data_IF_592620085612
#
_entry.id   IF_592620085612
#
_cell.length_a   1.000
_cell.length_b   1.000
_cell.length_c   1.000
_cell.angle_alpha   90.00
_cell.angle_beta   90.00
_cell.angle_gamma   90.00
#
_symmetry.space_group_name_H-M   'P 1'
#
loop_
_entity.id
_entity.type
_entity.pdbx_description
1 polymer ?
#
# COMPACT_ATOMS: atom_id res chain seq x y z
N UNK A 1 38.26 65.34 -0.61
CA UNK A 1 39.41 65.03 0.80
C UNK A 1 38.81 63.87 0.89
N UNK A 2 40.09 62.97 1.56
CA UNK A 2 40.64 61.95 0.24
C UNK A 2 40.26 60.21 1.01
N UNK A 3 40.14 59.22 0.30
CA UNK A 3 41.10 58.04 0.54
C UNK A 3 40.84 56.66 1.42
N UNK A 4 40.19 55.91 1.06
CA UNK A 4 41.23 54.44 1.32
C UNK A 4 41.46 53.85 2.74
N UNK A 5 41.35 52.84 3.05
CA UNK A 5 41.09 51.71 2.65
C UNK A 5 40.79 49.94 2.92
N UNK A 6 40.59 49.20 2.08
CA UNK A 6 40.71 47.56 2.05
C UNK A 6 40.22 46.91 3.21
N UNK A 7 40.01 45.50 2.75
CA UNK A 7 39.97 44.20 3.14
C UNK A 7 41.32 43.69 3.91
N UNK A 8 40.95 42.88 5.40
CA UNK A 8 41.67 41.71 5.27
C UNK A 8 40.85 40.66 6.39
N UNK A 9 41.07 39.38 5.63
CA UNK A 9 41.00 38.03 6.58
C UNK A 9 41.75 38.17 7.86
N UNK A 10 41.35 37.45 8.69
CA UNK A 10 42.75 36.36 9.44
C UNK A 10 43.68 37.54 10.64
N UNK A 11 43.07 37.13 11.94
CA UNK A 11 43.63 37.22 13.18
C UNK A 11 43.08 38.21 14.04
N UNK A 12 42.31 36.86 14.88
CA UNK A 12 43.28 36.86 16.42
C UNK A 12 42.62 35.56 16.73
N UNK A 13 43.35 34.63 17.12
CA UNK A 13 43.15 33.56 18.30
C UNK A 13 43.50 34.07 19.83
N UNK A 14 42.70 33.69 20.73
CA UNK A 14 42.74 33.01 21.96
C UNK A 14 43.14 34.48 23.19
N UNK A 15 42.50 34.57 24.10
CA UNK A 15 42.54 34.64 25.54
C UNK A 15 41.45 34.13 26.42
N UNK A 16 41.99 33.05 26.30
CA UNK A 16 41.72 32.15 28.07
C UNK A 16 40.98 32.42 28.84
N UNK A 17 39.99 30.93 29.37
CA UNK A 17 39.76 30.47 30.68
C UNK A 17 39.15 31.27 31.49
N UNK A 18 37.55 30.55 31.65
CA UNK A 18 37.07 30.61 32.92
C UNK A 18 36.20 30.87 33.35
N UNK A 19 34.86 30.53 33.07
CA UNK A 19 33.87 30.00 34.39
C UNK A 19 33.05 29.26 33.84
N UNK A 20 32.84 28.02 34.52
CA UNK A 20 31.92 26.94 34.40
C UNK A 20 30.55 27.52 35.36
N UNK A 21 28.93 27.49 34.71
CA UNK A 21 27.97 27.20 35.01
C UNK A 21 27.32 26.26 34.07
N UNK A 22 27.15 25.23 35.12
CA UNK A 22 25.93 24.32 34.12
C UNK A 22 24.57 24.76 34.47
N UNK A 23 23.71 24.56 33.40
CA UNK A 23 22.61 24.47 33.52
C UNK A 23 22.07 23.98 32.00
N UNK A 24 21.09 22.90 32.00
CA UNK A 24 20.96 21.76 31.65
C UNK A 24 19.49 22.11 30.94
N UNK A 25 19.35 21.37 29.83
CA UNK A 25 17.94 21.31 28.82
C UNK A 25 17.66 22.17 27.94
N UNK A 26 17.85 21.91 26.53
CA UNK A 26 16.91 22.24 26.19
C UNK A 26 16.43 20.49 25.36
N UNK A 27 15.29 19.88 25.34
CA UNK A 27 14.77 18.77 25.06
C UNK A 27 14.15 19.05 23.68
N UNK A 28 14.65 18.77 22.55
CA UNK A 28 14.35 17.76 21.77
C UNK A 28 12.99 17.10 21.79
N UNK A 29 12.35 17.71 21.37
CA UNK A 29 10.89 17.13 21.65
C UNK A 29 11.15 16.09 20.43
N UNK A 30 11.37 14.99 20.60
CA UNK A 30 11.18 13.88 20.07
C UNK A 30 9.35 13.81 20.69
N UNK A 31 8.52 13.51 19.23
CA UNK A 31 7.18 13.48 19.56
C UNK A 31 6.77 11.89 19.47
N UNK A 32 7.35 11.39 20.84
CA UNK A 32 7.78 9.65 21.27
C UNK A 32 6.06 9.36 21.08
N UNK A 33 4.91 9.94 20.71
CA UNK A 33 3.80 9.21 20.25
C UNK A 33 3.69 8.42 18.88
N UNK A 34 4.84 9.23 18.06
CA UNK A 34 4.71 8.83 16.66
C UNK A 34 5.73 6.96 16.29
N UNK A 35 6.65 7.14 17.39
CA UNK A 35 7.54 5.66 17.77
C UNK A 35 6.58 4.56 18.12
N UNK A 36 5.51 5.01 19.45
CA UNK A 36 4.93 4.45 19.60
C UNK A 36 3.75 3.82 18.73
N UNK A 37 3.38 4.59 18.35
CA UNK A 37 1.98 3.81 17.44
C UNK A 37 2.40 3.43 15.86
N UNK A 38 3.79 3.51 15.28
CA UNK A 38 4.97 2.86 14.31
C UNK A 38 5.14 1.19 15.05
N UNK A 39 5.76 1.16 16.31
CA UNK A 39 5.91 0.28 17.40
C UNK A 39 4.64 -1.07 17.37
N UNK A 40 3.61 -0.29 17.76
CA UNK A 40 2.19 -1.24 18.24
C UNK A 40 1.52 -1.88 16.23
N UNK A 41 1.61 -0.55 15.41
CA UNK A 41 1.11 -0.72 14.58
C UNK A 41 2.26 -2.24 13.50
N UNK A 42 3.62 -2.21 13.91
CA UNK A 42 4.29 -2.97 13.27
C UNK A 42 4.05 -4.36 14.19
N UNK A 43 4.15 -4.18 15.30
CA UNK A 43 3.50 -5.71 16.19
C UNK A 43 2.22 -6.48 16.07
N UNK A 44 0.96 -5.44 15.45
CA UNK A 44 -0.13 -5.89 14.79
C UNK A 44 -0.34 -6.48 13.54
N UNK A 45 0.12 -5.87 12.45
CA UNK A 45 0.31 -6.28 10.82
C UNK A 45 1.20 -7.86 10.72
N UNK A 46 2.16 -8.24 12.17
CA UNK A 46 2.14 -9.62 12.42
C UNK A 46 1.12 -10.96 12.15
N UNK A 47 -0.06 -10.42 12.88
CA UNK A 47 -1.01 -11.01 12.49
C UNK A 47 -2.05 -11.23 11.50
N UNK A 48 -2.15 -10.49 10.87
CA UNK A 48 -3.15 -10.26 9.35
C UNK A 48 -2.50 -11.05 8.16
N UNK A 49 -1.11 -11.69 8.36
CA UNK A 49 -0.66 -13.02 7.65
C UNK A 49 -0.88 -14.13 7.75
N UNK A 50 -2.26 -14.64 8.10
CA UNK A 50 -3.13 -16.04 8.55
C UNK A 50 -2.51 -16.84 8.94
N UNK A 51 -3.63 -17.44 9.91
CA UNK A 51 -3.42 -18.97 10.33
C UNK A 51 -5.07 -18.87 10.54
N UNK A 52 -5.42 -19.95 9.62
CA UNK A 52 -7.06 -20.61 10.18
C UNK A 52 -6.64 -21.91 11.06
N UNK A 53 -7.48 -21.68 12.18
CA UNK A 53 -7.93 -22.10 13.16
C UNK A 53 -8.05 -23.57 12.86
N UNK A 54 -7.26 -24.26 13.29
CA UNK A 54 -6.99 -25.76 13.07
C UNK A 54 -7.68 -26.50 14.32
N UNK A 55 -9.44 -26.86 14.18
CA UNK A 55 -10.18 -27.71 14.91
C UNK A 55 -9.82 -28.84 13.92
N UNK A 56 -9.13 -30.14 14.81
CA UNK A 56 -9.20 -31.15 13.75
C UNK A 56 -10.46 -32.16 13.82
N UNK A 57 -10.12 -32.66 12.53
CA UNK A 57 -10.51 -34.26 12.35
C UNK A 57 -10.19 -34.53 11.25
N UNK A 58 -9.44 -35.41 10.84
CA UNK A 58 -9.22 -36.43 9.82
C UNK A 58 -9.69 -36.33 8.87
N UNK A 59 -9.74 -36.23 7.72
CA UNK A 59 -9.19 -36.76 6.72
C UNK A 59 -8.80 -35.95 5.37
N UNK A 60 -7.47 -37.09 4.62
CA UNK A 60 -7.10 -36.61 3.44
C UNK A 60 -7.38 -36.60 2.09
N UNK A 61 -8.04 -35.18 1.39
CA UNK A 61 -8.15 -35.29 -0.02
C UNK A 61 -6.82 -34.18 -0.23
N UNK A 62 -6.33 -34.37 -0.98
CA UNK A 62 -5.46 -33.19 -1.84
C UNK A 62 -6.39 -32.14 -2.27
N UNK A 63 -6.70 -31.11 -2.04
CA UNK A 63 -7.42 -30.07 -2.80
C UNK A 63 -6.44 -29.00 -3.43
N UNK A 64 -6.08 -29.82 -5.14
CA UNK A 64 -5.55 -28.53 -5.78
C UNK A 64 -6.18 -26.94 -5.73
N UNK A 65 -5.37 -26.38 -5.17
CA UNK A 65 -5.59 -25.09 -4.89
C UNK A 65 -5.62 -24.62 -6.24
N UNK A 66 -6.98 -24.69 -6.85
CA UNK A 66 -7.83 -23.95 -7.91
C UNK A 66 -7.46 -22.63 -8.16
N UNK A 67 -6.74 -21.85 -8.57
CA UNK A 67 -7.02 -20.62 -9.32
C UNK A 67 -7.75 -20.28 -9.75
N UNK A 68 -9.24 -20.36 -10.36
CA UNK A 68 -10.35 -20.00 -10.66
C UNK A 68 -11.17 -19.66 -10.15
N UNK A 69 -11.11 -18.83 -8.88
CA UNK A 69 -12.23 -18.27 -8.48
C UNK A 69 -12.28 -16.76 -8.54
N UNK A 70 -11.07 -16.10 -9.28
CA UNK A 70 -11.25 -14.47 -9.91
C UNK A 70 -11.20 -14.28 -11.32
N UNK A 71 -11.22 -15.03 -12.50
CA UNK A 71 -11.33 -14.66 -14.07
C UNK A 71 -12.16 -14.10 -14.28
N UNK A 72 -13.41 -13.37 -13.96
CA UNK A 72 -13.65 -12.26 -14.33
C UNK A 72 -13.39 -10.86 -14.56
N UNK A 73 -13.78 -9.70 -15.11
CA UNK A 73 -13.36 -9.00 -14.42
C UNK A 73 -13.67 -8.06 -13.62
N UNK A 74 -13.28 -7.09 -12.99
CA UNK A 74 -14.07 -6.65 -12.00
C UNK A 74 -14.75 -4.98 -12.45
N UNK A 75 -16.34 -5.43 -12.48
CA UNK A 75 -17.12 -4.28 -13.35
C UNK A 75 -18.18 -4.44 -12.50
N UNK A 76 -19.24 -3.26 -12.96
CA UNK A 76 -20.29 -2.79 -12.14
C UNK A 76 -20.68 -1.95 -11.11
N UNK A 77 -18.97 -1.46 -10.12
CA UNK A 77 -18.85 -0.18 -9.41
C UNK A 77 -18.40 1.11 -9.77
N UNK A 78 -18.12 1.19 -11.08
CA UNK A 78 -18.08 2.41 -11.41
C UNK A 78 -19.62 2.98 -12.04
N UNK A 79 -20.43 1.92 -12.00
CA UNK A 79 -22.04 2.91 -12.09
C UNK A 79 -22.39 3.26 -10.92
N UNK A 80 -21.79 2.54 -9.59
CA UNK A 80 -22.43 3.42 -8.19
C UNK A 80 -22.23 5.25 -8.58
N UNK A 81 -23.04 5.59 -7.55
CA UNK A 81 -22.37 7.37 -7.59
C UNK A 81 -21.25 7.51 -6.83
N UNK A 82 -21.02 8.50 -7.09
CA UNK A 82 -19.56 9.22 -6.37
C UNK A 82 -20.01 9.63 -5.12
N UNK A 83 -19.92 9.50 -3.78
CA UNK A 83 -20.41 9.59 -2.37
C UNK A 83 -19.41 10.01 -1.48
N UNK A 84 -19.70 10.93 -0.68
CA UNK A 84 -18.86 11.44 0.25
C UNK A 84 -18.39 9.80 1.16
N UNK A 85 -17.18 9.78 2.15
CA UNK A 85 -16.99 8.62 2.52
C UNK A 85 -18.14 7.98 3.32
N UNK A 86 -18.42 8.64 4.26
CA UNK A 86 -19.23 7.94 5.41
C UNK A 86 -20.57 7.26 4.66
N UNK A 87 -21.14 8.06 3.51
CA UNK A 87 -22.22 7.38 2.59
C UNK A 87 -21.46 6.27 1.51
N UNK A 88 -19.96 6.44 1.12
CA UNK A 88 -19.75 5.05 0.00
C UNK A 88 -19.53 3.62 0.99
N UNK A 89 -19.18 3.97 2.58
CA UNK A 89 -19.07 2.52 3.28
C UNK A 89 -20.03 2.61 4.41
N UNK A 90 -21.48 2.97 3.80
CA UNK A 90 -22.61 2.43 4.33
C UNK A 90 -23.05 1.47 4.23
N UNK A 91 -22.67 0.36 3.40
CA UNK A 91 -23.25 -0.87 3.40
C UNK A 91 -22.15 -1.85 3.70
N UNK A 92 -21.15 -1.19 4.69
CA UNK A 92 -19.96 -2.17 4.68
C UNK A 92 -20.05 -1.64 6.65
N UNK A 93 -20.48 -1.00 6.93
CA UNK A 93 -20.59 -0.87 8.65
C UNK A 93 -21.17 -2.41 9.79
N UNK A 94 -21.97 -3.19 9.12
CA UNK A 94 -22.59 -4.29 9.56
C UNK A 94 -21.32 -5.14 9.59
N UNK A 95 -20.72 -5.18 8.35
CA UNK A 95 -19.56 -6.00 7.83
C UNK A 95 -18.51 -5.71 9.01
N UNK A 96 -17.87 -4.61 8.79
CA UNK A 96 -16.48 -4.59 9.22
C UNK A 96 -16.65 -4.12 10.68
N UNK A 97 -15.66 -4.63 11.53
CA UNK A 97 -15.49 -4.03 12.75
C UNK A 97 -14.68 -3.17 12.76
N UNK A 98 -15.72 -2.07 13.93
CA UNK A 98 -15.51 -0.34 13.81
C UNK A 98 -15.00 0.18 12.53
N UNK A 99 -15.90 0.27 11.88
CA UNK A 99 -15.68 0.91 10.12
C UNK A 99 -16.00 2.56 10.82
N UNK A 100 -17.01 2.61 11.18
CA UNK A 100 -17.68 3.88 11.51
C UNK A 100 -16.19 5.17 12.34
N UNK A 101 -15.50 4.43 12.98
CA UNK A 101 -14.91 4.59 14.16
C UNK A 101 -13.47 4.95 12.99
N UNK A 102 -13.34 4.17 12.41
CA UNK A 102 -11.84 4.27 11.08
C UNK A 102 -12.42 5.29 10.11
N UNK A 103 -13.48 5.61 9.65
CA UNK A 103 -14.14 6.26 8.41
C UNK A 103 -13.77 7.88 9.16
N UNK A 104 -14.34 7.56 10.43
CA UNK A 104 -14.37 9.24 11.20
C UNK A 104 -12.72 9.86 11.39
N UNK A 105 -11.70 8.75 11.87
CA UNK A 105 -10.45 8.99 11.72
C UNK A 105 -9.59 9.33 10.12
N UNK A 106 -10.12 8.78 9.53
CA UNK A 106 -9.50 9.26 8.21
C UNK A 106 -9.75 10.18 7.63
N UNK A 107 -11.23 11.02 7.67
CA UNK A 107 -11.68 11.88 7.72
C UNK A 107 -11.43 13.21 8.39
N UNK A 108 -11.18 13.28 9.75
CA UNK A 108 -10.54 13.85 10.21
C UNK A 108 -8.66 13.79 10.27
N UNK A 109 -8.09 13.12 10.20
CA UNK A 109 -6.66 13.04 9.64
C UNK A 109 -6.32 13.74 8.36
N UNK A 110 -7.22 13.68 7.32
CA UNK A 110 -7.19 14.35 6.29
C UNK A 110 -7.13 15.55 6.36
N UNK A 111 -6.34 16.51 5.65
CA UNK A 111 -6.32 17.51 4.98
C UNK A 111 -7.32 18.16 4.96
N UNK A 112 -7.43 20.10 5.69
CA UNK A 112 -8.97 20.81 4.57
C UNK A 112 -8.39 21.10 2.93
N UNK A 113 -7.05 20.76 2.63
CA UNK A 113 -7.05 21.28 1.54
C UNK A 113 -6.12 19.77 1.12
N UNK A 114 -6.77 18.45 0.79
CA UNK A 114 -5.16 17.66 0.31
C UNK A 114 -4.80 17.82 -1.02
N UNK A 115 -3.48 17.19 -1.19
CA UNK A 115 -2.75 17.45 -1.95
C UNK A 115 -3.50 17.12 -3.68
N UNK A 116 -2.84 16.99 -4.79
CA UNK A 116 -3.24 15.86 -5.85
C UNK A 116 -4.60 16.28 -6.73
N UNK A 117 -4.74 17.37 -6.19
CA UNK A 117 -6.34 17.92 -6.42
C UNK A 117 -7.53 16.85 -6.16
N UNK A 118 -7.42 16.20 -5.20
CA UNK A 118 -7.99 15.19 -4.44
C UNK A 118 -9.34 16.31 -3.51
N UNK A 119 -9.94 15.86 -3.30
CA UNK A 119 -11.05 16.18 -2.53
C UNK A 119 -11.05 15.46 -1.10
N UNK A 120 -11.39 15.90 0.10
CA UNK A 120 -11.39 15.46 1.26
C UNK A 120 -11.60 13.96 1.80
N UNK A 121 -12.61 13.61 0.53
CA UNK A 121 -13.48 12.07 0.62
C UNK A 121 -12.37 11.60 -0.22
N UNK A 122 -12.13 12.34 -1.41
CA UNK A 122 -11.37 11.31 -2.05
C UNK A 122 -9.91 10.99 -1.20
N UNK A 123 -9.11 11.12 -0.72
CA UNK A 123 -7.91 11.05 0.08
C UNK A 123 -8.29 10.46 0.79
N UNK A 124 -9.36 10.74 2.38
CA UNK A 124 -9.48 10.08 3.47
C UNK A 124 -10.21 8.46 2.85
N UNK A 125 -10.79 7.93 1.81
CA UNK A 125 -10.89 6.79 1.23
C UNK A 125 -9.77 6.33 1.04
N UNK A 126 -8.30 7.18 0.62
CA UNK A 126 -6.71 6.32 0.64
C UNK A 126 -6.80 5.79 1.79
N UNK A 127 -6.44 6.85 2.68
CA UNK A 127 -6.45 7.44 4.15
C UNK A 127 -6.57 5.96 5.03
N UNK A 128 -8.17 5.44 4.67
CA UNK A 128 -8.91 4.56 5.42
C UNK A 128 -8.40 2.98 4.56
N UNK A 129 -8.00 3.03 3.30
CA UNK A 129 -7.81 2.18 3.07
C UNK A 129 -6.11 1.48 3.70
N UNK A 130 -5.32 2.84 4.22
CA UNK A 130 -3.84 2.23 4.74
C UNK A 130 -4.32 1.93 6.45
N UNK A 131 -5.05 2.39 6.60
CA UNK A 131 -5.04 2.42 8.33
C UNK A 131 -4.99 0.84 8.64
N UNK A 132 -4.56 0.06 9.75
CA UNK A 132 -4.53 -1.32 10.35
C UNK A 132 -5.36 -1.13 11.40
N UNK A 133 -6.35 -2.09 11.57
CA UNK A 133 -6.80 -2.20 12.49
C UNK A 133 -6.51 -3.14 13.93
N UNK A 134 -6.74 -2.78 14.61
CA UNK A 134 -5.77 -4.24 15.66
C UNK A 134 -6.47 -5.17 15.85
N UNK A 135 -5.73 -5.98 15.97
CA UNK A 135 -5.39 -7.45 16.42
C UNK A 135 -6.96 -7.74 17.06
N UNK A 136 -7.73 -8.83 16.92
CA UNK A 136 -7.90 -9.99 16.29
C UNK A 136 -8.57 -9.50 14.42
N UNK A 137 -9.22 -8.17 14.47
CA UNK A 137 -10.21 -7.89 13.44
C UNK A 137 -9.05 -7.17 12.33
N UNK A 138 -9.87 -7.98 11.22
CA UNK A 138 -9.61 -7.39 9.94
C UNK A 138 -9.55 -6.23 9.47
N UNK A 139 -8.54 -5.44 9.04
CA UNK A 139 -8.71 -4.03 8.19
C UNK A 139 -9.57 -3.95 6.90
N UNK A 140 -10.24 -2.96 6.58
CA UNK A 140 -10.81 -2.59 5.64
C UNK A 140 -9.88 -3.35 4.05
N UNK A 141 -8.57 -2.70 3.97
CA UNK A 141 -7.72 -3.56 2.76
C UNK A 141 -7.42 -4.68 2.97
N UNK A 142 -7.74 -4.91 4.09
CA UNK A 142 -7.08 -6.86 4.17
C UNK A 142 -8.36 -7.63 4.26
N UNK A 143 -9.84 -6.92 4.03
CA UNK A 143 -11.17 -7.87 3.93
C UNK A 143 -11.13 -7.50 2.44
N UNK A 144 -11.28 -6.69 2.31
CA UNK A 144 -11.13 -6.52 0.50
C UNK A 144 -10.59 -6.85 -0.33
N UNK A 145 -9.51 -6.93 -0.47
CA UNK A 145 -7.81 -7.69 -1.12
C UNK A 145 -8.74 -9.47 -0.73
N UNK A 146 -9.19 -9.72 0.42
CA UNK A 146 -9.34 -10.85 0.17
C UNK A 146 -10.75 -11.46 -0.69
N UNK A 147 -11.66 -10.64 -0.69
CA UNK A 147 -13.23 -10.55 -1.02
C UNK A 147 -12.30 -10.78 -2.99
N UNK A 148 -11.21 -9.69 -3.19
CA UNK A 148 -10.96 -9.67 -4.74
C UNK A 148 -10.25 -11.27 -5.02
N UNK A 149 -9.68 -11.14 -4.59
CA UNK A 149 -8.70 -12.62 -4.60
C UNK A 149 -9.31 -13.64 -4.57
N UNK A 150 -10.40 -13.98 -3.51
CA UNK A 150 -11.09 -15.43 -3.17
C UNK A 150 -12.62 -15.60 -3.16
N UNK A 151 -12.93 -14.37 -3.64
CA UNK A 151 -14.48 -14.67 -3.42
C UNK A 151 -15.05 -14.31 -4.90
N UNK A 152 -16.37 -15.12 -5.02
CA UNK A 152 -17.08 -13.97 -6.63
C UNK A 152 -17.17 -13.01 -6.94
N UNK A 153 -17.29 -12.28 -7.79
CA UNK A 153 -17.57 -11.09 -8.18
C UNK A 153 -18.92 -10.69 -7.53
N UNK A 154 -19.51 -11.36 -7.27
CA UNK A 154 -21.18 -11.05 -6.53
C UNK A 154 -20.76 -10.52 -4.99
N UNK A 155 -20.07 -11.36 -4.23
CA UNK A 155 -19.52 -10.96 -2.72
C UNK A 155 -18.79 -9.47 -2.98
N UNK A 156 -18.55 -9.31 -4.02
CA UNK A 156 -17.30 -7.59 -4.09
C UNK A 156 -18.31 -6.80 -4.12
N UNK A 157 -19.93 -7.52 -3.92
CA UNK A 157 -21.10 -5.86 -4.16
C UNK A 157 -20.98 -5.31 -3.09
N UNK A 158 -20.83 -5.22 -1.36
CA UNK A 158 -20.93 -4.68 -0.90
C UNK A 158 -20.23 -3.34 -0.44
N UNK A 159 -18.57 -3.83 -1.53
CA UNK A 159 -17.62 -2.79 -1.20
C UNK A 159 -17.82 -1.77 -2.70
N UNK A 160 -18.82 -1.94 -3.91
CA UNK A 160 -18.49 -0.96 -4.69
C UNK A 160 -18.43 0.45 -4.72
N UNK A 161 -19.99 0.62 -3.60
CA UNK A 161 -19.73 2.28 -3.30
C UNK A 161 -18.82 2.80 -2.71
N UNK A 162 -17.55 1.82 -1.86
CA UNK A 162 -16.24 2.46 -1.66
C UNK A 162 -15.14 2.14 -2.68
N UNK A 163 -15.07 1.50 -3.37
CA UNK A 163 -14.28 1.18 -4.60
C UNK A 163 -14.40 1.92 -5.46
N UNK A 164 -15.71 2.70 -5.94
CA UNK A 164 -16.18 4.19 -6.47
C UNK A 164 -15.24 5.33 -6.07
N UNK A 165 -15.25 5.35 -5.05
CA UNK A 165 -15.19 6.90 -4.11
C UNK A 165 -13.33 6.30 -4.31
N UNK A 166 -12.77 4.90 -3.73
CA UNK A 166 -11.66 4.85 -3.96
C UNK A 166 -10.52 4.85 -5.08
N UNK A 167 -11.16 4.15 -5.58
CA UNK A 167 -10.32 3.91 -7.44
C UNK A 167 -10.66 5.49 -8.17
N UNK A 168 -12.03 6.41 -7.81
CA UNK A 168 -11.81 7.30 -8.31
C UNK A 168 -10.53 8.62 -7.88
N UNK A 169 -10.18 8.32 -6.87
CA UNK A 169 -8.94 9.24 -6.24
C UNK A 169 -7.73 8.72 -6.59
N UNK A 170 -7.54 7.24 -6.76
CA UNK A 170 -6.39 6.47 -7.49
C UNK A 170 -6.09 6.69 -8.53
N UNK A 171 -6.94 7.19 -9.56
CA UNK A 171 -6.68 7.48 -10.79
C UNK A 171 -6.53 8.77 -11.27
N UNK A 172 -6.76 9.95 -10.20
CA UNK A 172 -6.36 11.35 -10.22
C UNK A 172 -4.84 11.16 -10.18
N UNK A 173 -4.99 10.49 -9.03
CA UNK A 173 -3.01 10.27 -8.76
C UNK A 173 -2.28 10.80 -9.84
N UNK A 174 -1.16 10.89 -10.05
CA UNK A 174 -0.14 10.71 -11.51
C UNK A 174 0.06 9.59 -11.40
N UNK A 175 0.11 8.29 -12.23
CA UNK A 175 0.88 7.64 -12.47
C UNK A 175 2.21 7.18 -12.55
N UNK A 176 3.26 6.66 -11.49
CA UNK A 176 4.30 6.63 -11.37
C UNK A 176 4.78 6.34 -13.11
N UNK A 177 6.52 6.98 -12.67
CA UNK A 177 7.13 6.38 -14.26
C UNK A 177 7.39 5.03 -14.15
N UNK A 178 7.73 4.23 -15.33
CA UNK A 178 7.96 2.86 -15.31
C UNK A 178 8.89 2.71 -13.70
N UNK A 179 8.91 1.86 -13.12
CA UNK A 179 9.76 1.61 -11.92
C UNK A 179 9.58 0.13 -11.83
N UNK A 180 10.81 -0.17 -10.92
CA UNK A 180 10.92 -1.44 -10.21
C UNK A 180 10.33 -1.65 -8.46
N UNK A 181 9.59 -1.75 -8.11
CA UNK A 181 8.33 -2.27 -6.79
C UNK A 181 9.14 -3.44 -6.54
N UNK A 182 9.00 -3.59 -5.25
CA UNK A 182 9.49 -4.06 -4.10
C UNK A 182 8.02 -4.88 -3.23
N UNK A 183 7.83 -6.32 -3.13
CA UNK A 183 6.64 -6.65 -2.15
C UNK A 183 7.34 -8.30 -1.87
N UNK A 184 7.34 -8.08 -0.50
CA UNK A 184 7.76 -8.98 0.70
C UNK A 184 6.08 -10.06 0.84
N UNK A 185 6.37 -11.48 0.91
CA UNK A 185 5.76 -12.03 1.60
C UNK A 185 6.62 -13.08 2.33
N UNK A 186 5.69 -13.71 3.52
CA UNK A 186 6.45 -14.82 4.52
C UNK A 186 6.20 -16.02 4.30
N UNK A 187 6.04 -16.66 2.60
CA UNK A 187 5.94 -17.88 2.22
C UNK A 187 6.48 -18.43 1.34
N UNK A 188 6.86 -19.37 0.83
CA UNK A 188 7.28 -19.91 -0.54
C UNK A 188 6.22 -19.68 -1.46
N UNK A 189 6.15 -19.14 -2.44
CA UNK A 189 5.18 -18.91 -3.83
C UNK A 189 6.11 -19.59 -5.33
N UNK A 190 7.04 -19.85 -4.96
CA UNK A 190 8.10 -20.49 -6.33
C UNK A 190 7.26 -21.26 -7.28
N UNK A 191 6.51 -21.98 -6.69
CA UNK A 191 5.86 -23.20 -7.64
C UNK A 191 4.38 -22.33 -8.78
N UNK A 192 3.89 -21.49 -7.84
CA UNK A 192 2.73 -21.09 -8.19
C UNK A 192 2.81 -19.78 -9.28
N UNK A 193 4.82 -19.50 -9.61
CA UNK A 193 5.00 -18.54 -10.54
C UNK A 193 6.03 -19.07 -11.78
N UNK A 194 5.29 -19.62 -12.43
CA UNK A 194 6.74 -20.51 -13.01
C UNK A 194 7.18 -19.47 -14.61
N UNK A 195 8.35 -19.52 -14.30
CA UNK A 195 8.79 -18.30 -15.65
C UNK A 195 7.95 -18.63 -17.28
N UNK A 196 7.42 -17.44 -17.68
CA UNK A 196 7.04 -17.24 -18.78
C UNK A 196 5.43 -17.63 -19.19
N UNK A 197 5.04 -18.23 -17.29
CA UNK A 197 3.65 -17.64 -17.72
C UNK A 197 3.14 -16.01 -17.22
N UNK A 198 1.94 -15.98 -17.75
CA UNK A 198 0.96 -14.55 -17.39
C UNK A 198 -0.02 -15.08 -15.72
N UNK A 199 0.75 -13.83 -15.45
CA UNK A 199 -0.64 -13.73 -13.52
C UNK A 199 -1.51 -12.47 -13.79
N UNK A 200 -2.18 -12.41 -13.05
CA UNK A 200 -3.28 -11.26 -12.96
C UNK A 200 -3.08 -11.28 -11.15
N UNK A 201 -2.69 -10.25 -10.81
CA UNK A 201 -2.90 -9.84 -9.18
C UNK A 201 -4.69 -9.40 -9.22
N UNK A 202 -5.34 -9.95 -8.79
CA UNK A 202 -6.70 -9.43 -8.47
C UNK A 202 -6.97 -8.47 -7.22
N UNK A 203 -6.25 -8.44 -6.35
CA UNK A 203 -6.55 -7.97 -5.15
C UNK A 203 -5.47 -6.28 -5.56
N UNK A 204 -5.60 -5.37 -4.76
CA UNK A 204 -4.22 -3.98 -4.66
C UNK A 204 -3.67 -5.03 -3.90
N UNK A 205 -2.07 -4.37 -4.35
CA UNK A 205 -0.78 -4.53 -3.77
C UNK A 205 0.30 -3.25 -3.22
N UNK A 206 -0.01 -3.52 -2.20
CA UNK A 206 0.88 -2.49 -1.78
C UNK A 206 2.13 -2.91 -1.97
N UNK A 207 3.48 -2.01 -2.70
CA UNK A 207 4.68 -2.17 -2.72
C UNK A 207 5.49 -0.94 -2.50
N UNK A 208 6.87 -1.17 -2.49
CA UNK A 208 7.72 -0.05 -2.03
C UNK A 208 8.86 -0.15 -2.95
N UNK A 209 9.57 1.06 -3.57
CA UNK A 209 10.72 1.00 -3.91
C UNK A 209 12.09 0.78 -2.80
N UNK A 210 11.70 0.97 -1.53
CA UNK A 210 12.70 1.00 -0.37
C UNK A 210 12.92 -0.62 -0.01
N UNK A 211 13.55 -1.23 -0.35
CA UNK A 211 14.31 -2.39 0.11
C UNK A 211 14.57 -2.67 1.74
N UNK A 212 14.82 -1.27 2.45
CA UNK A 212 15.14 -1.80 3.17
C UNK A 212 13.79 -1.88 4.46
N UNK A 213 12.94 -1.54 3.70
CA UNK A 213 11.61 -1.61 4.71
C UNK A 213 11.22 -3.03 4.61
N UNK A 214 11.56 -3.72 3.52
CA UNK A 214 11.32 -4.96 3.96
C UNK A 214 12.07 -6.24 4.84
N UNK A 215 13.18 -5.59 5.53
CA UNK A 215 14.01 -6.28 6.58
C UNK A 215 13.12 -6.64 7.32
N UNK A 216 11.64 -5.61 7.38
CA UNK A 216 11.13 -6.21 8.93
C UNK A 216 10.04 -7.63 8.68
N UNK A 217 10.44 -8.50 9.98
CA UNK A 217 9.32 -9.74 9.60
C UNK A 217 7.89 -9.63 9.39
N UNK A 218 7.18 -8.28 9.73
CA UNK A 218 6.16 -8.08 8.63
C UNK A 218 6.33 -8.24 7.44
N UNK A 219 7.01 -7.94 6.63
CA UNK A 219 7.10 -8.12 5.30
C UNK A 219 7.80 -9.50 4.48
N UNK A 220 9.09 -9.11 4.42
CA UNK A 220 9.67 -10.12 3.90
C UNK A 220 10.75 -10.82 5.12
N UNK A 221 10.93 -10.32 6.24
CA UNK A 221 11.82 -10.68 7.37
C UNK A 221 13.44 -10.86 6.50
N UNK A 222 14.05 -11.82 7.66
CA UNK A 222 15.34 -12.18 7.52
C UNK A 222 15.31 -13.97 7.41
N UNK A 223 14.10 -14.60 7.72
CA UNK A 223 14.33 -15.82 7.89
C UNK A 223 12.69 -16.80 8.00
N UNK A 224 12.79 -17.85 8.13
CA UNK A 224 11.93 -18.72 7.20
C UNK A 224 11.26 -18.74 5.58
N UNK A 225 10.40 -19.50 5.24
CA UNK A 225 10.02 -19.66 3.73
C UNK A 225 10.20 -18.63 3.63
N UNK A 226 10.13 -17.58 2.30
CA UNK A 226 10.19 -16.39 2.15
C UNK A 226 9.69 -15.76 0.78
N UNK A 227 8.99 -15.23 0.04
CA UNK A 227 9.30 -14.71 -1.47
C UNK A 227 9.39 -13.26 -1.66
N UNK A 228 9.87 -13.10 -2.26
CA UNK A 228 10.59 -11.56 -2.63
C UNK A 228 10.11 -11.46 -4.22
N UNK A 229 8.70 -10.57 -4.28
CA UNK A 229 8.82 -9.94 -5.78
C UNK A 229 9.53 -8.68 -5.93
N UNK A 230 9.66 -8.88 -7.24
CA UNK A 230 10.48 -7.78 -8.13
C UNK A 230 9.85 -7.22 -9.19
N UNK A 231 8.89 -6.26 -9.10
CA UNK A 231 7.68 -5.99 -10.63
C UNK A 231 8.66 -4.87 -10.90
N UNK A 232 8.27 -4.87 -12.55
CA UNK A 232 8.46 -3.69 -13.27
C UNK A 232 7.36 -3.29 -13.67
N UNK A 233 6.77 -2.33 -12.87
CA UNK A 233 5.71 -1.95 -13.06
C UNK A 233 5.49 -0.49 -13.93
N UNK A 234 4.41 -0.29 -14.50
CA UNK A 234 3.60 0.84 -15.51
C UNK A 234 2.72 1.32 -15.25
N UNK A 235 1.95 1.43 -14.00
CA UNK A 235 1.22 2.53 -13.78
C UNK A 235 0.89 2.37 -11.74
N UNK A 236 2.41 2.28 -11.51
CA UNK A 236 1.87 2.19 -9.60
C UNK A 236 1.32 3.48 -9.65
N UNK A 237 0.69 4.12 -8.16
CA UNK A 237 0.08 4.98 -7.89
C UNK A 237 0.80 5.25 -6.44
N UNK A 238 1.45 6.12 -6.07
CA UNK A 238 1.94 6.63 -4.95
C UNK A 238 0.98 7.04 -3.95
N UNK A 239 0.74 6.74 -3.01
CA UNK A 239 -0.68 7.41 -1.88
C UNK A 239 0.40 7.89 -0.81
N UNK A 240 1.65 8.04 -0.75
CA UNK A 240 2.17 8.71 0.61
C UNK A 240 1.44 9.91 1.21
N UNK A 241 0.84 10.85 0.32
CA UNK A 241 0.34 11.92 0.79
C UNK A 241 -0.48 12.01 1.48
N UNK A 242 -1.54 10.97 1.37
CA UNK A 242 -2.53 10.25 1.23
C UNK A 242 -2.89 9.23 2.26
N UNK A 243 -1.99 8.31 2.90
CA UNK A 243 -1.92 7.44 3.49
C UNK A 243 -1.62 7.86 5.38
N UNK A 244 -2.44 7.03 5.59
CA UNK A 244 -1.89 7.19 7.26
C UNK A 244 -0.63 6.70 7.88
N UNK A 245 0.21 6.20 7.46
CA UNK A 245 1.37 5.88 7.22
C UNK A 245 2.54 6.32 6.36
N UNK A 246 2.89 7.82 6.20
CA UNK A 246 3.78 8.76 5.22
C UNK A 246 4.85 8.33 5.01
N UNK A 247 5.73 7.28 6.25
CA UNK A 247 7.18 7.05 5.78
C UNK A 247 7.47 5.60 4.94
N UNK A 248 5.80 5.32 4.64
CA UNK A 248 6.59 3.86 3.86
C UNK A 248 6.67 3.60 2.40
N UNK A 249 6.59 4.81 1.90
CA UNK A 249 6.74 5.32 0.09
C UNK A 249 5.95 4.48 -0.81
N UNK A 250 4.61 4.22 0.06
CA UNK A 250 4.09 3.16 -0.23
C UNK A 250 3.41 3.38 -1.95
N UNK A 251 4.12 2.80 -2.75
CA UNK A 251 3.46 2.11 -4.02
C UNK A 251 2.14 1.61 -4.10
N UNK A 252 1.23 1.69 -4.38
CA UNK A 252 -0.10 0.63 -4.54
C UNK A 252 -0.19 0.20 -6.18
N UNK A 253 -0.42 -1.10 -6.95
CA UNK A 253 -0.70 -1.15 -7.71
C UNK A 253 -2.23 -2.06 -7.56
N UNK A 254 -3.30 -1.47 -8.96
CA UNK A 254 -4.53 -1.35 -8.61
C UNK A 254 -4.53 -3.19 -9.18
N UNK A 255 -6.20 -3.52 -8.40
CA UNK A 255 -6.83 -4.38 -8.36
C UNK A 255 -6.73 -5.33 -10.50
N UNK A 256 -6.71 -6.09 -10.70
CA UNK A 256 -6.11 -6.75 -11.89
C UNK A 256 -4.95 -6.47 -12.24
N UNK A 257 -4.25 -6.21 -11.94
CA UNK A 257 -2.70 -6.01 -12.79
C UNK A 257 -1.97 -7.32 -13.21
N UNK A 258 -1.74 -7.28 -14.58
CA UNK A 258 -1.72 -8.55 -15.11
C UNK A 258 -0.25 -8.32 -15.64
N UNK A 259 0.37 -9.22 -15.49
CA UNK A 259 1.55 -9.61 -15.56
C UNK A 259 2.58 -10.65 -16.04
N UNK A 260 3.79 -10.81 -16.35
CA UNK A 260 4.51 -12.17 -17.27
C UNK A 260 5.45 -12.28 -16.23
N UNK A 261 5.20 -13.54 -15.55
CA UNK A 261 6.68 -14.14 -14.98
C UNK A 261 8.08 -14.24 -16.06
N UNK A 262 9.01 -13.39 -15.59
CA UNK A 262 10.21 -13.56 -16.16
C UNK A 262 11.04 -14.34 -15.90
N UNK A 263 11.25 -14.34 -14.37
CA UNK A 263 12.72 -15.31 -14.24
C UNK A 263 12.43 -15.56 -12.83
N UNK A 264 13.00 -16.35 -12.03
CA UNK A 264 12.50 -16.71 -10.80
C UNK A 264 14.37 -17.20 -10.50
N UNK A 265 14.93 -16.49 -9.10
CA UNK A 265 16.41 -16.99 -8.47
C UNK A 265 16.01 -17.40 -6.41
N UNK A 266 16.71 -18.13 -6.14
CA UNK A 266 16.35 -18.63 -5.09
C UNK A 266 18.28 -18.61 -4.34
N UNK A 267 18.61 -17.21 -3.78
CA UNK A 267 19.80 -16.87 -3.14
C UNK A 267 19.57 -17.65 -1.92
N UNK A 268 18.87 -18.06 -1.49
CA UNK A 268 19.33 -19.49 0.14
C UNK A 268 17.89 -20.10 0.23
N UNK A 269 18.20 -21.00 0.76
CA UNK A 269 16.90 -22.04 1.20
C UNK A 269 15.52 -22.29 1.39
N UNK A 270 15.77 -20.52 1.86
CA UNK A 270 14.63 -20.12 2.24
C UNK A 270 14.00 -18.71 1.95
N UNK A 271 14.85 -18.49 1.08
CA UNK A 271 14.79 -17.07 0.17
C UNK A 271 14.05 -17.21 -0.95
N UNK A 272 13.15 -17.09 -2.02
CA UNK A 272 12.95 -17.23 -3.34
C UNK A 272 12.82 -15.44 -3.90
N UNK A 273 12.86 -15.35 -4.76
CA UNK A 273 12.92 -14.44 -5.84
C UNK A 273 12.32 -14.29 -7.03
N UNK A 274 11.00 -13.78 -7.34
CA UNK A 274 10.24 -14.07 -8.10
C UNK A 274 9.96 -12.31 -9.36
N UNK A 275 10.86 -11.95 -10.30
CA UNK A 275 10.91 -11.43 -10.85
C UNK A 275 9.72 -11.14 -11.98
N UNK A 276 8.78 -10.43 -12.00
CA UNK A 276 7.68 -9.79 -12.81
C UNK A 276 7.76 -8.89 -13.48
N UNK A 277 6.85 -8.78 -14.45
CA UNK A 277 6.88 -7.25 -15.67
C UNK A 277 5.29 -7.04 -15.55
N UNK A 278 4.86 -6.02 -15.33
CA UNK A 278 3.47 -5.75 -15.56
C UNK A 278 3.50 -5.60 -17.42
N UNK A 279 2.04 -6.00 -17.66
CA UNK A 279 1.84 -5.60 -19.27
C UNK A 279 0.35 -5.18 -19.73
N UNK A 280 -0.05 -4.52 -20.28
CA UNK A 280 -1.19 -3.99 -20.28
C UNK A 280 -2.18 -5.19 -21.06
N UNK A 281 -3.13 -5.73 -20.37
CA UNK A 281 -4.11 -7.05 -20.21
C UNK A 281 -4.97 -6.69 -22.22
N UNK A 282 -4.99 -7.41 -22.80
CA UNK A 282 -5.59 -7.47 -24.15
C UNK A 282 -7.49 -7.33 -23.87
N UNK A 283 -8.08 -7.07 -22.77
CA UNK A 283 -9.07 -6.76 -22.16
C UNK A 283 -9.25 -6.18 -21.44
N UNK A 284 -10.39 -5.54 -21.06
CA UNK A 284 -10.57 -4.85 -19.54
C UNK A 284 -10.86 -5.56 -18.12
N UNK A 285 -9.75 -5.36 -17.47
CA UNK A 285 -9.75 -6.18 -16.18
C UNK A 285 -10.45 -5.43 -15.04
N UNK A 286 -10.30 -4.32 -14.94
CA UNK A 286 -11.00 -3.20 -13.89
C UNK A 286 -11.14 -2.10 -14.91
N UNK A 287 -13.03 -2.12 -14.91
CA UNK A 287 -13.44 -1.12 -15.50
C UNK A 287 -12.53 0.09 -15.03
N UNK A 288 -12.81 1.42 -15.77
CA UNK A 288 -12.58 2.75 -15.22
C UNK A 288 -13.54 3.59 -14.18
N UNK A 289 -13.36 4.44 -13.68
CA UNK A 289 -14.32 4.75 -12.64
C UNK A 289 -15.00 5.92 -13.04
N UNK A 290 -15.11 6.10 -14.27
CA UNK A 290 -15.64 7.51 -14.76
C UNK A 290 -16.66 6.81 -15.71
N UNK A 291 -17.86 7.49 -16.03
CA UNK A 291 -18.50 7.38 -16.87
C UNK A 291 -18.01 8.41 -18.62
N UNK A 292 -17.89 7.35 -19.67
CA UNK A 292 -17.09 7.80 -20.76
C UNK A 292 -15.86 7.24 -21.16
N UNK A 293 -15.86 7.57 -22.62
CA UNK A 293 -14.67 6.69 -23.03
C UNK A 293 -13.08 7.07 -22.94
N UNK A 294 -12.76 6.62 -21.58
CA UNK A 294 -11.95 6.22 -20.84
C UNK A 294 -11.08 5.43 -21.56
N UNK A 295 -10.04 5.11 -22.99
CA UNK A 295 -9.58 3.71 -23.03
C UNK A 295 -8.78 3.44 -21.81
N UNK A 296 -7.89 2.45 -21.99
CA UNK A 296 -7.40 1.26 -21.48
C UNK A 296 -5.95 2.00 -21.36
N UNK A 297 -5.52 2.75 -22.13
CA UNK A 297 -4.10 3.78 -22.11
C UNK A 297 -4.77 4.90 -21.50
N UNK A 298 -6.17 5.44 -20.94
CA UNK A 298 -5.55 6.73 -19.64
C UNK A 298 -5.95 6.10 -18.55
N UNK A 299 -6.08 5.00 -18.03
CA UNK A 299 -5.83 3.96 -17.09
C UNK A 299 -4.35 3.79 -16.70
N UNK A 300 -3.47 3.14 -17.37
CA UNK A 300 -2.09 3.09 -18.00
C UNK A 300 -0.91 4.40 -18.27
N UNK A 301 -1.38 5.46 -18.81
CA UNK A 301 -0.88 6.37 -19.02
C UNK A 301 -1.18 7.93 -18.69
N UNK A 302 -0.66 8.71 -18.48
CA UNK A 302 -1.35 10.03 -18.08
C UNK A 302 -2.00 10.04 -19.14
N UNK A 303 -3.42 11.41 -18.58
CA UNK A 303 -3.97 11.95 -19.00
C UNK A 303 -3.33 13.20 -19.94
#
# INVERSE_FOLDING_TARGET
MPNEPTCNLDEQISTLCGNEQVYQDDVTVHDENVDYRYDSYVLEKQQSVELPVVEGNQNSTNEIENHGAGEAPIIGYADEPLLPLVDACASLVDILYNLSFCVNMAVEETPTEPPDGLTINESAAIRLYTIEWKAPHRSLYSMLNHTLKHCSREELQPYFRYMKLFLTALVKLPCSPLLTVWRGVTKDLSAEFPPGTPVTWWAFSSTTTELAVLENNMYLGTTGARTLFSVKAINGRTVRAHSHFVIEDEILLLPGTHMIVQSQFSPASDLHIIHLKQVVPEETLLEPPFQGTLNIFDLFFEL
#
